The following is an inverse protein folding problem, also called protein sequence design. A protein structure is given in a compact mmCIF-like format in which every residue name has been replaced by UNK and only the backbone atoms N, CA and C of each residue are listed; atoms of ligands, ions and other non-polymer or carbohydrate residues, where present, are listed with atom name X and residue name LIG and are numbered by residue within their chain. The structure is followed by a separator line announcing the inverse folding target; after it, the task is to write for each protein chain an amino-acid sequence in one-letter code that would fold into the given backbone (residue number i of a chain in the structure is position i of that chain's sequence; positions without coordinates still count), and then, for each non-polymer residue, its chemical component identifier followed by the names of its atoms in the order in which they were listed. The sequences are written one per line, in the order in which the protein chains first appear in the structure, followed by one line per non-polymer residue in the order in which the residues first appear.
data_IF_276511893010
#
_entry.id   IF_276511893010
#
_cell.length_a   1.000
_cell.length_b   1.000
_cell.length_c   1.000
_cell.angle_alpha   90.00
_cell.angle_beta   90.00
_cell.angle_gamma   90.00
#
_symmetry.space_group_name_H-M   'P 1'
#
loop_
_entity.id
_entity.type
_entity.pdbx_description
1 polymer ?
#
# COMPACT_ATOMS: atom_id res chain seq x y z
N UNK A 1 40.25 3.91 18.85
CA UNK A 1 39.43 5.10 18.67
C UNK A 1 38.02 4.88 18.59
N UNK A 2 37.78 5.99 19.31
CA UNK A 2 36.18 6.28 19.39
C UNK A 2 35.81 7.17 18.35
N UNK A 3 35.16 6.79 17.46
CA UNK A 3 34.21 7.69 16.47
C UNK A 3 32.99 7.78 17.26
N UNK A 4 32.90 9.25 17.83
CA UNK A 4 31.52 10.06 18.07
C UNK A 4 30.84 10.04 16.76
N UNK A 5 29.42 9.49 16.67
CA UNK A 5 28.79 9.56 15.66
C UNK A 5 27.76 10.54 15.79
N UNK A 6 28.24 11.58 14.64
CA UNK A 6 27.32 13.00 14.41
C UNK A 6 25.76 12.56 14.11
N UNK A 7 24.99 13.01 14.43
CA UNK A 7 23.36 13.14 14.83
C UNK A 7 22.67 14.06 14.35
N UNK A 8 22.28 13.92 13.23
CA UNK A 8 21.07 15.52 12.81
C UNK A 8 19.77 15.27 14.06
N UNK A 9 19.34 16.53 14.48
CA UNK A 9 18.11 16.72 15.18
C UNK A 9 17.21 17.26 14.70
N UNK A 10 16.33 16.16 14.60
CA UNK A 10 14.95 16.65 13.81
C UNK A 10 13.77 17.24 14.71
N UNK A 11 12.69 17.67 13.99
CA UNK A 11 11.72 18.71 14.82
C UNK A 11 10.53 18.18 14.68
N UNK A 12 10.31 17.33 13.57
CA UNK A 12 8.88 16.94 12.91
C UNK A 12 9.36 15.37 13.43
N UNK A 13 7.72 14.30 13.07
CA UNK A 13 7.99 13.18 13.10
C UNK A 13 6.83 12.70 12.18
N UNK A 14 6.78 11.46 11.26
CA UNK A 14 6.09 11.34 10.33
C UNK A 14 4.53 10.78 11.13
N UNK A 15 3.21 11.21 10.53
CA UNK A 15 2.29 10.95 11.39
C UNK A 15 2.17 9.95 12.14
N UNK A 16 1.19 9.13 13.17
CA UNK A 16 1.08 8.07 13.19
C UNK A 16 -0.40 7.44 13.25
N UNK A 17 -0.65 6.77 12.29
CA UNK A 17 -1.88 6.02 11.48
C UNK A 17 -2.27 4.48 12.19
N UNK A 18 -3.51 4.30 12.90
CA UNK A 18 -4.06 3.33 12.89
C UNK A 18 -4.84 3.11 11.66
N UNK A 19 -4.88 1.49 11.37
CA UNK A 19 -5.73 0.89 10.25
C UNK A 19 -6.52 -0.39 11.31
N UNK A 20 -7.72 -0.58 10.41
CA UNK A 20 -8.71 -1.13 11.19
C UNK A 20 -9.45 -0.82 12.51
N UNK A 21 -10.28 -1.14 12.77
CA UNK A 21 -10.99 -1.45 14.00
C UNK A 21 -11.48 -2.51 14.77
N UNK A 22 -11.19 -2.60 16.43
CA UNK A 22 -11.70 -3.73 17.14
C UNK A 22 -13.04 -3.63 17.40
N UNK A 23 -13.53 -4.59 17.90
CA UNK A 23 -15.39 -5.04 18.36
C UNK A 23 -15.41 -3.26 19.13
N UNK A 24 -14.54 -3.39 19.85
CA UNK A 24 -15.13 -2.28 20.57
C UNK A 24 -14.96 -0.70 20.07
N UNK A 25 -14.23 -0.74 19.18
CA UNK A 25 -14.49 -0.14 18.35
C UNK A 25 -15.39 0.58 16.70
N UNK A 26 -16.22 -0.59 17.31
CA UNK A 26 -17.59 -0.82 15.99
C UNK A 26 -17.07 -1.50 14.96
N UNK A 27 -15.65 -2.01 14.72
CA UNK A 27 -15.31 -2.40 13.34
C UNK A 27 -15.37 -4.44 13.94
N UNK A 28 -14.66 -5.58 12.79
CA UNK A 28 -14.93 -6.81 13.25
C UNK A 28 -13.26 -7.21 12.89
N UNK A 29 -12.82 -6.08 13.04
CA UNK A 29 -11.57 -6.76 13.46
C UNK A 29 -10.61 -7.35 14.17
N UNK A 30 -9.41 -8.70 14.27
CA UNK A 30 -9.04 -9.11 15.42
C UNK A 30 -7.95 -8.19 16.04
N UNK A 31 -7.34 -7.46 14.98
CA UNK A 31 -6.26 -6.54 15.56
C UNK A 31 -6.19 -5.25 14.41
N UNK A 32 -5.44 -4.40 15.62
CA UNK A 32 -5.09 -2.68 14.41
C UNK A 32 -3.98 -3.01 14.09
N UNK A 33 -3.89 -2.24 12.70
CA UNK A 33 -2.22 -2.02 12.38
C UNK A 33 -2.04 -0.52 12.66
N UNK A 34 -1.29 -0.08 13.30
CA UNK A 34 -0.36 1.16 13.21
C UNK A 34 1.12 1.32 12.86
N UNK A 35 1.45 2.35 11.60
CA UNK A 35 2.52 2.61 10.97
C UNK A 35 2.68 4.34 10.81
N UNK A 36 3.96 4.70 10.88
CA UNK A 36 4.51 6.25 11.33
C UNK A 36 5.03 6.48 12.40
N UNK A 37 5.09 7.37 12.80
CA UNK A 37 5.43 7.97 14.12
C UNK A 37 7.26 8.58 14.21
N UNK A 38 7.35 8.14 12.71
CA UNK A 38 9.35 8.23 12.75
C UNK A 38 9.84 9.77 12.56
N UNK A 39 10.99 9.72 13.61
CA UNK A 39 11.70 10.90 13.27
C UNK A 39 12.55 10.75 12.89
N UNK A 40 12.95 10.23 11.75
CA UNK A 40 14.67 9.95 11.26
C UNK A 40 14.11 9.12 9.87
N UNK A 41 15.18 8.88 8.97
CA UNK A 41 14.97 8.27 7.95
C UNK A 41 15.68 6.29 8.27
N UNK A 42 14.66 5.64 7.67
CA UNK A 42 15.21 4.12 8.10
C UNK A 42 16.43 3.68 8.51
N UNK A 43 17.74 3.77 7.19
CA UNK A 43 19.13 3.52 7.00
C UNK A 43 19.51 4.61 8.36
N UNK A 44 19.08 5.72 8.70
CA UNK A 44 19.80 6.50 10.07
C UNK A 44 18.94 6.31 11.31
N UNK A 45 18.98 5.00 11.34
CA UNK A 45 17.81 4.51 12.75
C UNK A 45 18.53 4.84 13.89
N UNK A 46 20.13 5.30 13.76
CA UNK A 46 20.56 5.94 15.36
C UNK A 46 20.20 7.56 15.84
N UNK A 47 19.74 8.26 14.22
CA UNK A 47 19.48 9.69 14.99
C UNK A 47 17.83 10.00 15.45
N UNK A 48 17.05 8.76 15.16
CA UNK A 48 16.06 9.11 15.65
C UNK A 48 14.55 7.82 15.93
N UNK A 49 13.71 7.89 16.52
CA UNK A 49 12.71 6.64 17.50
C UNK A 49 11.82 6.26 15.71
N UNK A 50 12.15 5.05 15.99
CA UNK A 50 11.01 4.49 14.34
C UNK A 50 10.08 3.69 15.34
N UNK A 51 8.98 4.17 15.92
CA UNK A 51 8.26 3.49 17.03
C UNK A 51 7.76 1.98 16.33
N UNK A 52 7.06 2.34 14.98
CA UNK A 52 6.33 1.27 14.14
C UNK A 52 7.01 0.73 13.13
N UNK A 53 6.80 -0.56 12.95
CA UNK A 53 7.45 -1.43 11.71
C UNK A 53 7.01 -1.12 10.39
N UNK A 54 7.49 -1.47 9.60
CA UNK A 54 6.99 -1.34 8.02
C UNK A 54 5.88 -2.69 8.36
N UNK A 55 5.27 -2.85 7.74
CA UNK A 55 4.14 -4.10 7.60
C UNK A 55 3.54 -4.27 5.94
N UNK A 56 3.19 -5.48 5.48
CA UNK A 56 3.07 -6.10 4.39
C UNK A 56 1.50 -6.22 4.44
N UNK A 57 0.70 -5.55 3.15
CA UNK A 57 -0.46 -5.87 2.87
C UNK A 57 -0.15 -6.96 1.17
N UNK A 58 -0.85 -7.85 1.34
CA UNK A 58 -0.81 -8.72 -0.06
C UNK A 58 -2.14 -8.21 -0.69
N UNK A 59 -1.81 -7.87 -1.79
CA UNK A 59 -2.49 -7.78 -3.15
C UNK A 59 -3.37 -9.00 -3.40
N UNK A 60 -4.90 -8.76 -3.49
CA UNK A 60 -5.88 -9.45 -3.87
C UNK A 60 -6.68 -9.30 -5.16
N UNK A 61 -7.39 -9.12 -6.07
CA UNK A 61 -8.26 -9.16 -6.87
C UNK A 61 -10.17 -9.57 -6.65
N UNK A 62 -10.57 -8.65 -7.06
CA UNK A 62 -12.34 -9.22 -6.89
C UNK A 62 -12.64 -9.73 -8.25
N UNK A 63 -11.25 -10.36 -8.99
CA UNK A 63 -11.78 -11.42 -10.34
C UNK A 63 -10.18 -12.10 -10.86
N UNK A 64 -10.51 -13.14 -11.40
CA UNK A 64 -8.50 -13.80 -11.78
C UNK A 64 -8.08 -13.13 -12.89
N UNK A 65 -6.91 -12.63 -12.23
CA UNK A 65 -6.00 -11.84 -12.36
C UNK A 65 -5.43 -12.51 -13.90
N UNK A 66 -5.89 -12.36 -15.21
CA UNK A 66 -5.49 -13.05 -16.12
C UNK A 66 -3.97 -12.55 -17.03
N UNK A 67 -3.79 -11.16 -15.97
CA UNK A 67 -2.80 -10.79 -16.92
C UNK A 67 -1.51 -10.80 -16.17
N UNK A 68 -1.79 -11.75 -14.51
CA UNK A 68 -0.54 -11.86 -13.73
C UNK A 68 0.37 -12.81 -14.51
N UNK A 69 1.87 -12.75 -14.27
CA UNK A 69 2.80 -13.22 -14.63
C UNK A 69 2.39 -14.99 -13.88
N UNK A 70 2.52 -16.12 -14.72
CA UNK A 70 2.42 -17.26 -14.24
C UNK A 70 2.85 -17.85 -12.84
N UNK A 71 3.93 -17.45 -12.76
CA UNK A 71 4.74 -17.44 -11.07
C UNK A 71 3.50 -17.37 -9.77
N UNK A 72 3.09 -16.13 -10.15
CA UNK A 72 2.17 -15.90 -9.42
C UNK A 72 0.69 -16.67 -9.56
N UNK A 73 0.14 -16.91 -10.48
CA UNK A 73 -0.96 -17.32 -10.70
C UNK A 73 -0.78 -19.32 -10.39
N UNK A 74 0.27 -19.98 -10.42
CA UNK A 74 0.03 -21.04 -9.18
C UNK A 74 -0.03 -21.15 -8.14
N UNK A 75 0.51 -19.94 -7.37
CA UNK A 75 -0.02 -19.88 -5.94
C UNK A 75 -0.97 -19.71 -5.67
N UNK A 76 -1.83 -18.92 -6.72
CA UNK A 76 -3.19 -18.59 -6.19
C UNK A 76 -4.41 -19.22 -6.40
N UNK A 77 -3.97 -20.49 -8.04
CA UNK A 77 -5.50 -20.73 -8.73
C UNK A 77 -6.20 -21.03 -8.21
N UNK A 78 -6.04 -21.86 -7.48
CA UNK A 78 -7.22 -22.95 -6.19
C UNK A 78 -8.16 -21.92 -5.77
N UNK A 79 -7.85 -20.10 -5.42
CA UNK A 79 -8.36 -19.07 -4.78
C UNK A 79 -8.78 -18.12 -5.50
N UNK A 80 -8.54 -17.97 -6.74
CA UNK A 80 -8.82 -17.02 -7.67
C UNK A 80 -10.08 -16.58 -7.73
N UNK A 81 -11.27 -17.39 -7.60
CA UNK A 81 -12.84 -17.59 -8.30
C UNK A 81 -13.49 -16.94 -6.53
N UNK A 82 -12.99 -17.47 -5.54
CA UNK A 82 -13.52 -16.22 -4.14
C UNK A 82 -12.48 -15.12 -3.66
N UNK A 83 -12.64 -14.23 -3.91
CA UNK A 83 -11.40 -13.17 -3.27
C UNK A 83 -11.35 -13.87 -1.35
N UNK A 84 -12.29 -13.61 -1.01
CA UNK A 84 -12.61 -14.41 0.28
C UNK A 84 -11.60 -15.40 0.78
N UNK A 85 -11.92 -16.06 0.26
CA UNK A 85 -10.62 -17.35 0.06
C UNK A 85 -9.47 -17.07 -0.06
N UNK A 86 -8.99 -16.37 -1.16
CA UNK A 86 -7.43 -15.91 -1.21
C UNK A 86 -7.33 -14.71 -0.33
N UNK A 87 -8.25 -14.06 0.29
CA UNK A 87 -7.51 -13.48 1.58
C UNK A 87 -6.97 -13.67 2.78
N UNK A 88 -8.22 -15.23 2.79
CA UNK A 88 -7.46 -16.27 4.12
C UNK A 88 -6.18 -17.00 3.49
N UNK A 89 -5.83 -16.93 2.19
CA UNK A 89 -4.66 -17.82 1.78
C UNK A 89 -3.52 -16.81 2.05
N UNK A 90 -3.40 -15.53 1.70
CA UNK A 90 -2.84 -14.37 1.85
C UNK A 90 -2.59 -14.46 3.48
N UNK A 91 -3.63 -14.30 4.15
CA UNK A 91 -3.04 -13.77 5.52
C UNK A 91 -2.04 -15.02 6.02
N UNK A 92 -3.19 -16.30 5.53
CA UNK A 92 -1.83 -17.99 6.01
C UNK A 92 -0.66 -17.75 5.80
N UNK A 93 -0.20 -17.24 4.66
CA UNK A 93 1.23 -17.08 3.81
C UNK A 93 2.02 -15.77 4.14
N UNK A 94 1.34 -14.75 5.13
CA UNK A 94 2.15 -14.24 6.05
C UNK A 94 1.83 -12.72 5.73
N UNK A 95 0.48 -12.25 5.23
CA UNK A 95 -0.17 -10.97 4.93
C UNK A 95 -0.52 -10.43 6.52
N UNK A 96 0.35 -8.93 6.80
CA UNK A 96 -0.19 -8.18 8.03
C UNK A 96 -1.38 -7.57 7.67
N UNK A 97 -1.94 -7.26 6.63
CA UNK A 97 -3.18 -6.46 5.96
C UNK A 97 -3.36 -7.15 4.60
N UNK A 98 -4.75 -6.92 3.86
CA UNK A 98 -5.19 -7.38 2.41
C UNK A 98 -5.05 -6.46 2.00
N UNK A 99 -4.32 -5.55 0.67
CA UNK A 99 -5.09 -4.78 -0.27
C UNK A 99 -6.39 -5.45 -1.36
N UNK A 100 -7.57 -4.42 -1.08
CA UNK A 100 -8.52 -5.37 -2.14
C UNK A 100 -8.10 -4.48 -3.43
N UNK A 101 -8.22 -5.30 -4.41
CA UNK A 101 -8.47 -4.29 -6.05
C UNK A 101 -9.64 -4.40 -6.20
N UNK A 102 -10.57 -3.40 -6.81
CA UNK A 102 -11.92 -4.03 -7.23
C UNK A 102 -12.08 -3.64 -8.76
N UNK A 103 -10.76 -4.34 -9.16
CA UNK A 103 -10.76 -4.82 -10.72
C UNK A 103 -12.04 -4.61 -11.60
N UNK A 104 -12.69 -5.72 -11.17
CA UNK A 104 -14.42 -5.97 -11.91
C UNK A 104 -15.23 -4.82 -11.85
N UNK A 105 -14.83 -3.77 -11.55
CA UNK A 105 -15.47 -2.57 -11.78
C UNK A 105 -14.95 -1.65 -12.97
N UNK A 106 -13.99 -2.68 -13.67
CA UNK A 106 -13.98 -2.00 -15.23
C UNK A 106 -14.15 -2.14 -15.78
N UNK A 107 -15.29 -1.90 -16.87
CA UNK A 107 -16.03 -2.00 -18.03
C UNK A 107 -15.70 -3.09 -18.80
N UNK A 108 -14.34 -3.45 -19.85
CA UNK A 108 -14.03 -3.75 -19.72
C UNK A 108 -13.50 -5.09 -18.90
N UNK A 109 -13.22 -5.22 -17.70
CA UNK A 109 -13.13 -6.55 -17.25
C UNK A 109 -14.03 -7.06 -16.33
N UNK A 110 -15.18 -6.55 -15.72
CA UNK A 110 -16.36 -7.02 -15.53
C UNK A 110 -17.66 -6.36 -14.98
N UNK A 111 -17.47 -5.09 -15.53
CA UNK A 111 -18.47 -3.93 -15.34
C UNK A 111 -19.15 -4.23 -13.62
N UNK A 112 -18.97 -4.60 -12.64
CA UNK A 112 -19.59 -4.95 -11.48
C UNK A 112 -20.07 -2.86 -11.33
N UNK A 113 -20.95 -3.55 -10.83
CA UNK A 113 -22.03 -2.13 -10.08
C UNK A 113 -21.22 -2.05 -8.87
N UNK A 114 -21.59 -0.58 -8.04
CA UNK A 114 -20.68 -0.79 -7.09
C UNK A 114 -21.32 -1.34 -5.78
N UNK A 115 -23.05 -1.63 -5.82
CA UNK A 115 -23.02 -2.54 -4.73
C UNK A 115 -22.48 -4.14 -4.79
N UNK A 116 -22.39 -4.42 -5.98
CA UNK A 116 -21.54 -5.77 -6.19
C UNK A 116 -20.27 -5.84 -5.94
N UNK A 117 -19.62 -5.17 -5.95
CA UNK A 117 -17.97 -4.39 -5.33
C UNK A 117 -17.95 -4.40 -4.02
N UNK A 118 -19.47 -3.56 -3.46
CA UNK A 118 -19.33 -3.73 -1.44
C UNK A 118 -19.74 -4.64 -1.19
N UNK A 119 -20.08 -5.70 -1.55
CA UNK A 119 -20.82 -6.93 -1.56
C UNK A 119 -19.23 -8.04 -1.20
N UNK A 120 -18.89 -7.93 -2.23
CA UNK A 120 -16.99 -8.37 -2.29
C UNK A 120 -16.01 -7.97 -1.20
N UNK A 121 -16.61 -7.03 -0.95
CA UNK A 121 -15.72 -6.13 0.53
C UNK A 121 -16.04 -6.77 1.59
N UNK A 122 -17.37 -7.00 1.62
CA UNK A 122 -18.12 -7.80 3.03
C UNK A 122 -17.72 -8.68 3.23
N UNK A 123 -17.54 -9.40 2.01
CA UNK A 123 -17.21 -10.83 2.30
C UNK A 123 -15.67 -11.22 2.85
N UNK A 124 -14.94 -10.26 1.97
CA UNK A 124 -13.75 -10.11 2.87
C UNK A 124 -13.00 -9.79 4.26
N UNK A 125 -14.07 -8.86 4.08
CA UNK A 125 -14.16 -8.83 5.94
C UNK A 125 -14.31 -9.47 6.65
N UNK A 126 -15.56 -10.36 6.29
CA UNK A 126 -16.59 -11.46 7.01
C UNK A 126 -15.12 -12.81 7.28
N UNK A 127 -14.02 -12.70 6.06
CA UNK A 127 -13.47 -14.05 6.08
C UNK A 127 -11.71 -13.65 7.12
N UNK A 128 -11.24 -12.40 7.34
CA UNK A 128 -9.79 -12.29 7.63
C UNK A 128 -10.07 -11.31 9.09
N UNK A 129 -9.02 -11.27 9.50
CA UNK A 129 -9.36 -10.88 10.75
C UNK A 129 -8.28 -8.96 11.40
N UNK A 130 -7.75 -9.45 9.81
CA UNK A 130 -6.58 -7.77 9.36
C UNK A 130 -7.39 -6.75 8.73
N UNK A 131 -6.66 -5.75 9.17
CA UNK A 131 -7.14 -4.66 8.38
C UNK A 131 -7.30 -4.65 6.87
N UNK A 132 -7.59 -3.96 6.15
CA UNK A 132 -8.09 -3.67 4.72
C UNK A 132 -7.48 -2.62 4.04
N UNK A 133 -7.14 -2.09 3.07
CA UNK A 133 -6.75 -1.60 2.10
C UNK A 133 -7.85 -1.89 0.80
N UNK A 134 -8.61 -1.06 0.30
CA UNK A 134 -9.78 -0.92 -0.90
C UNK A 134 -8.92 -0.50 -2.12
N UNK A 135 -9.11 0.01 -2.56
CA UNK A 135 -8.56 0.10 -4.13
C UNK A 135 -9.54 0.15 -5.08
N UNK A 136 -9.94 1.29 -6.14
CA UNK A 136 -11.18 1.10 -7.13
C UNK A 136 -10.11 0.42 -8.19
N UNK A 137 -11.05 -0.01 -9.74
CA UNK A 137 -10.52 -0.28 -10.77
C UNK A 137 -9.64 0.81 -11.70
N UNK A 138 -9.04 2.20 -11.09
CA UNK A 138 -8.70 2.46 -11.68
C UNK A 138 -9.09 3.44 -12.31
N UNK A 139 -10.17 3.71 -12.56
CA UNK A 139 -10.55 4.52 -13.67
C UNK A 139 -11.54 5.46 -13.11
N UNK A 140 -11.17 6.68 -12.69
CA UNK A 140 -11.94 8.00 -11.91
C UNK A 140 -13.16 7.81 -11.97
N UNK A 141 -13.79 8.00 -12.75
CA UNK A 141 -15.34 7.71 -12.70
C UNK A 141 -16.17 6.48 -12.19
N UNK A 142 -15.38 5.28 -12.70
CA UNK A 142 -16.25 3.93 -11.59
C UNK A 142 -15.90 4.15 -10.19
N UNK A 143 -14.26 4.77 -10.23
CA UNK A 143 -13.95 4.72 -8.67
C UNK A 143 -14.69 5.85 -7.83
N UNK A 144 -15.15 6.89 -8.37
CA UNK A 144 -16.04 8.04 -7.82
C UNK A 144 -17.38 7.42 -7.46
N UNK A 145 -17.93 6.77 -8.44
CA UNK A 145 -19.06 5.65 -8.19
C UNK A 145 -19.30 4.58 -7.01
N UNK A 146 -18.13 4.08 -7.22
CA UNK A 146 -17.79 2.72 -6.42
C UNK A 146 -17.56 2.91 -4.86
N UNK A 147 -16.28 3.35 -4.74
CA UNK A 147 -15.78 3.99 -3.40
C UNK A 147 -16.44 4.39 -2.47
N UNK A 148 -17.38 5.45 -2.53
CA UNK A 148 -18.67 5.31 -1.43
C UNK A 148 -19.40 5.02 -1.48
N UNK A 149 -19.82 3.76 -1.96
CA UNK A 149 -20.72 2.92 -1.69
C UNK A 149 -20.03 1.61 -0.96
N UNK A 150 -18.64 1.84 -1.07
CA UNK A 150 -18.43 0.44 -0.48
C UNK A 150 -17.57 1.25 0.89
N UNK A 151 -17.27 2.59 1.04
CA UNK A 151 -17.01 2.72 2.38
C UNK A 151 -18.58 3.38 3.34
N UNK A 152 -19.35 3.17 2.91
CA UNK A 152 -20.85 3.44 3.46
C UNK A 152 -21.04 1.49 4.24
N UNK A 153 -20.98 0.74 3.02
CA UNK A 153 -20.73 -1.21 3.15
C UNK A 153 -19.56 -1.59 4.71
N UNK A 154 -18.76 -0.91 4.72
CA UNK A 154 -17.86 -1.05 5.41
C UNK A 154 -17.38 -0.69 6.80
N UNK A 155 -18.50 1.15 7.00
CA UNK A 155 -18.66 1.56 8.06
C UNK A 155 -18.01 0.98 9.24
N UNK A 156 -17.33 1.71 10.33
CA UNK A 156 -16.77 1.28 11.35
C UNK A 156 -15.36 0.37 11.08
N UNK A 157 -15.25 -0.18 9.69
CA UNK A 157 -13.94 -1.38 10.06
C UNK A 157 -12.54 -0.15 9.61
N UNK A 158 -12.34 1.03 9.94
CA UNK A 158 -11.22 2.03 9.30
C UNK A 158 -10.52 1.27 8.60
N UNK A 159 -10.95 1.33 7.17
CA UNK A 159 -10.31 1.05 6.07
C UNK A 159 -9.45 2.03 5.65
N UNK A 160 -8.36 1.48 4.87
CA UNK A 160 -7.69 2.59 3.85
C UNK A 160 -8.03 2.31 2.46
N UNK A 161 -8.75 3.47 1.94
CA UNK A 161 -9.69 3.92 0.92
C UNK A 161 -8.70 4.81 -0.01
N UNK A 162 -9.21 4.16 -1.36
CA UNK A 162 -8.03 4.93 -2.31
C UNK A 162 -8.38 4.45 -3.67
N UNK A 163 -8.36 4.90 -4.77
CA UNK A 163 -6.39 5.72 -4.43
C UNK A 163 -7.08 7.07 -4.72
N UNK A 164 -7.07 7.55 -3.84
CA UNK A 164 -7.70 9.71 -4.21
C UNK A 164 -6.23 10.16 -5.06
N UNK A 165 -6.87 10.82 -6.37
CA UNK A 165 -5.92 11.87 -7.25
C UNK A 165 -6.85 13.18 -7.15
N UNK A 166 -5.75 13.89 -8.00
CA UNK A 166 -6.38 15.13 -8.27
C UNK A 166 -7.78 15.58 -8.65
N UNK A 167 -8.06 14.34 -9.42
CA UNK A 167 -9.90 14.87 -10.41
C UNK A 167 -10.82 13.40 -9.66
N UNK A 168 -10.37 12.83 -8.73
CA UNK A 168 -11.27 11.97 -8.08
C UNK A 168 -11.29 12.24 -5.92
N UNK A 169 -10.44 13.20 -5.58
CA UNK A 169 -10.48 12.99 -4.08
C UNK A 169 -11.45 13.25 -3.22
N UNK A 170 -12.43 14.23 -3.85
CA UNK A 170 -13.58 15.04 -3.24
C UNK A 170 -14.64 13.43 -2.81
N UNK A 171 -14.52 12.73 -3.83
CA UNK A 171 -16.32 11.78 -3.38
C UNK A 171 -15.37 11.13 -2.28
N UNK A 172 -14.10 10.90 -2.47
CA UNK A 172 -13.37 9.75 -1.84
C UNK A 172 -13.19 10.15 -0.11
N UNK A 173 -12.78 10.74 -0.05
CA UNK A 173 -12.93 12.03 1.36
C UNK A 173 -13.73 12.00 1.49
N UNK A 174 -14.61 12.78 1.42
CA UNK A 174 -16.73 12.66 1.67
C UNK A 174 -17.20 11.29 1.95
N UNK A 175 -16.69 10.40 1.63
CA UNK A 175 -17.26 9.27 1.82
C UNK A 175 -16.37 8.43 3.51
N UNK A 176 -15.06 8.94 2.86
CA UNK A 176 -14.25 8.56 4.39
C UNK A 176 -14.13 9.19 5.63
N UNK A 177 -14.66 10.45 5.19
CA UNK A 177 -15.39 11.30 6.61
C UNK A 177 -16.37 10.91 7.56
N UNK A 178 -17.36 10.71 6.32
CA UNK A 178 -18.96 10.16 6.98
C UNK A 178 -18.81 8.84 7.72
N UNK A 179 -17.91 7.76 7.03
CA UNK A 179 -18.17 6.44 7.63
C UNK A 179 -16.94 6.28 7.80
N UNK A 180 -15.66 7.23 8.29
CA UNK A 180 -14.68 7.33 9.12
C UNK A 180 -13.38 6.13 8.63
N UNK A 181 -13.00 6.34 7.53
CA UNK A 181 -12.35 5.92 7.09
C UNK A 181 -10.83 6.82 6.44
N UNK A 182 -9.95 6.02 6.15
CA UNK A 182 -8.32 7.53 5.72
C UNK A 182 -8.29 6.70 4.59
N UNK A 183 -7.93 7.70 4.29
CA UNK A 183 -7.38 8.01 3.02
C UNK A 183 -5.93 7.80 2.22
N UNK A 184 -5.60 7.07 1.06
CA UNK A 184 -4.80 6.85 0.40
C UNK A 184 -4.74 8.07 -1.28
N UNK A 185 -3.79 8.63 -1.17
CA UNK A 185 -3.40 9.12 -1.81
C UNK A 185 -2.36 9.20 -3.17
N UNK A 186 -2.28 9.44 -4.05
CA UNK A 186 -1.07 9.47 -5.21
C UNK A 186 -0.44 10.10 -5.62
N UNK A 187 0.64 10.21 -5.79
CA UNK A 187 2.01 11.50 -5.81
C UNK A 187 2.26 11.58 -7.60
N UNK A 188 1.97 10.28 -8.34
CA UNK A 188 2.79 9.65 -9.43
C UNK A 188 4.07 10.40 -9.98
N UNK A 189 4.85 10.27 -8.57
CA UNK A 189 6.34 10.47 -8.76
C UNK A 189 6.44 11.82 -8.41
N UNK A 190 5.51 12.43 -8.24
CA UNK A 190 5.97 14.39 -7.33
C UNK A 190 5.45 14.93 -6.35
N UNK A 191 6.69 15.21 -5.24
CA UNK A 191 6.18 15.30 -4.07
C UNK A 191 5.54 16.75 -3.69
N UNK A 192 5.26 17.12 -4.84
CA UNK A 192 4.81 18.80 -4.73
C UNK A 192 2.85 18.62 -4.91
N UNK A 193 3.05 17.26 -6.00
CA UNK A 193 1.47 16.90 -5.95
C UNK A 193 1.21 16.28 -4.37
N UNK A 194 1.96 15.49 -4.14
CA UNK A 194 1.68 14.48 -3.07
C UNK A 194 1.02 15.77 -1.69
N UNK A 195 1.74 16.71 -1.74
CA UNK A 195 1.84 17.82 -0.50
C UNK A 195 0.37 18.84 -1.29
N UNK A 196 0.09 18.92 -2.08
CA UNK A 196 -0.75 19.97 -3.31
C UNK A 196 -2.00 18.91 -2.84
N UNK A 197 -1.93 17.40 -2.88
CA UNK A 197 -3.23 16.81 -2.56
C UNK A 197 -3.53 16.86 -0.65
N UNK A 198 -2.44 16.64 0.28
CA UNK A 198 -2.63 16.58 1.47
C UNK A 198 -3.50 18.05 1.77
N UNK A 199 -3.32 19.29 1.56
CA UNK A 199 -3.76 20.52 1.70
C UNK A 199 -4.89 21.10 1.34
N UNK A 200 -5.43 19.91 -0.18
CA UNK A 200 -6.95 20.17 -0.93
C UNK A 200 -7.43 19.59 0.32
N UNK A 201 -7.44 18.24 0.91
CA UNK A 201 -8.38 17.24 1.45
C UNK A 201 -8.53 17.69 2.67
N UNK A 202 -7.11 18.12 3.65
CA UNK A 202 -7.08 19.12 4.93
C UNK A 202 -8.19 19.92 4.57
N UNK A 203 -8.96 20.49 3.73
CA UNK A 203 -9.46 22.05 3.63
C UNK A 203 -10.70 21.32 3.17
N UNK A 204 -11.13 20.60 2.94
CA UNK A 204 -12.60 19.10 2.64
C UNK A 204 -12.72 18.97 4.42
N UNK A 205 -11.64 19.09 5.31
CA UNK A 205 -11.71 18.51 6.20
C UNK A 205 -11.50 17.44 7.04
N UNK A 206 -10.84 16.35 6.40
CA UNK A 206 -10.22 15.00 6.77
C UNK A 206 -8.89 15.72 7.32
N UNK A 207 -8.86 15.46 8.75
CA UNK A 207 -7.68 15.41 9.21
C UNK A 207 -6.09 14.92 8.60
N UNK A 208 -5.08 15.30 8.70
CA UNK A 208 -4.17 14.87 8.40
C UNK A 208 -3.26 13.54 8.69
N UNK A 209 -4.09 13.48 9.69
CA UNK A 209 -3.92 11.53 10.48
C UNK A 209 -4.58 10.83 9.54
N UNK A 210 -4.81 11.10 8.95
CA UNK A 210 -5.81 10.82 8.09
C UNK A 210 -5.53 9.69 6.63
N UNK A 211 -4.43 10.46 6.61
CA UNK A 211 -4.14 10.38 5.30
C UNK A 211 -2.54 9.56 4.91
N UNK A 212 -2.77 8.67 4.05
CA UNK A 212 -1.51 7.96 3.77
C UNK A 212 -1.25 8.37 2.30
N UNK A 213 0.32 8.33 2.07
CA UNK A 213 0.51 8.83 0.56
C UNK A 213 1.22 7.91 0.25
N UNK A 214 0.72 7.13 -0.97
CA UNK A 214 2.11 6.86 -2.56
C UNK A 214 2.58 7.52 -3.27
N UNK A 215 3.67 7.84 -3.13
CA UNK A 215 4.62 8.61 -4.02
C UNK A 215 4.41 8.65 -5.47
N UNK A 216 4.06 7.47 -6.02
CA UNK A 216 4.15 6.14 -7.22
C UNK A 216 5.30 5.65 -6.88
N UNK A 217 4.82 4.57 -7.03
CA UNK A 217 6.22 3.41 -7.16
C UNK A 217 6.79 3.56 -8.13
N UNK A 218 8.05 3.21 -8.39
CA UNK A 218 8.82 2.34 -9.49
C UNK A 218 9.41 1.23 -9.15
N UNK A 219 9.93 0.57 -9.76
CA UNK A 219 10.25 -1.22 -9.75
C UNK A 219 12.08 -0.83 -9.70
N UNK A 220 12.85 -1.58 -9.29
CA UNK A 220 14.16 -1.72 -9.52
C UNK A 220 14.46 -1.76 -11.03
N UNK A 221 15.18 -1.28 -11.93
CA UNK A 221 15.38 -1.03 -12.98
C UNK A 221 14.55 -0.45 -13.92
N UNK A 222 13.81 0.04 -13.09
CA UNK A 222 12.26 0.30 -13.82
C UNK A 222 12.03 1.98 -12.81
N UNK A 223 13.24 2.88 -13.02
CA UNK A 223 13.11 4.29 -12.32
C UNK A 223 12.83 3.85 -11.05
N UNK A 224 13.47 2.99 -9.87
CA UNK A 224 13.01 3.22 -8.36
C UNK A 224 13.97 4.35 -7.93
N UNK A 225 14.75 4.70 -8.56
CA UNK A 225 15.48 6.13 -7.89
C UNK A 225 14.76 7.57 -7.67
N UNK A 226 13.93 7.68 -8.53
CA UNK A 226 13.01 8.71 -8.82
C UNK A 226 11.81 8.35 -7.81
N UNK A 227 11.47 7.33 -7.62
CA UNK A 227 10.24 7.02 -6.51
C UNK A 227 11.10 7.06 -5.00
N UNK A 228 12.51 6.54 -4.77
CA UNK A 228 13.36 6.94 -3.31
C UNK A 228 13.99 8.21 -3.58
N UNK A 229 14.07 8.82 -4.28
CA UNK A 229 13.93 10.58 -4.15
C UNK A 229 13.33 11.44 -3.96
N UNK A 230 11.71 10.93 -4.33
CA UNK A 230 10.61 11.40 -3.93
C UNK A 230 10.49 11.21 -2.55
N UNK A 231 10.53 10.07 -1.98
CA UNK A 231 10.43 9.54 -0.74
C UNK A 231 11.35 10.07 0.71
N UNK A 232 12.47 10.04 -0.02
CA UNK A 232 13.74 10.33 1.15
C UNK A 232 13.38 11.85 1.22
N UNK A 233 13.14 12.92 0.36
CA UNK A 233 13.11 14.29 0.38
C UNK A 233 11.83 14.70 1.00
N UNK A 234 10.64 14.08 0.40
CA UNK A 234 9.12 14.15 1.48
C UNK A 234 9.29 14.17 2.85
N UNK A 235 10.33 12.59 3.31
CA UNK A 235 10.53 12.57 4.63
C UNK A 235 11.87 13.19 5.19
N UNK A 236 12.69 13.98 4.55
CA UNK A 236 13.60 14.83 5.54
C UNK A 236 12.51 16.32 5.60
N UNK A 237 11.97 16.52 4.43
CA UNK A 237 11.36 18.14 4.80
C UNK A 237 10.35 17.59 5.74
N UNK A 238 9.26 16.53 6.05
CA UNK A 238 8.73 16.37 7.36
C UNK A 238 9.49 16.02 8.68
N UNK A 239 10.60 15.54 8.64
CA UNK A 239 10.85 15.53 9.72
C UNK A 239 11.37 16.87 9.99
N UNK A 240 12.04 18.06 9.22
CA UNK A 240 12.33 19.29 9.21
C UNK A 240 11.61 19.93 9.39
N UNK A 241 10.40 19.48 9.91
CA UNK A 241 8.87 20.33 10.49
C UNK A 241 7.66 20.90 9.18
N UNK A 242 8.04 19.99 8.44
CA UNK A 242 7.15 20.19 6.85
C UNK A 242 5.55 19.50 7.25
N UNK A 243 4.92 19.82 7.97
CA UNK A 243 3.66 18.67 8.49
C UNK A 243 2.76 18.07 7.67
N UNK A 244 2.88 19.04 6.19
CA UNK A 244 2.10 18.82 5.12
C UNK A 244 2.44 17.63 4.06
N UNK A 245 3.88 17.19 4.62
CA UNK A 245 4.34 16.04 4.23
C UNK A 245 4.94 15.16 5.04
N UNK A 246 4.04 14.95 6.23
CA UNK A 246 4.42 14.15 7.42
C UNK A 246 3.66 12.80 7.49
N UNK A 247 3.03 12.24 6.14
CA UNK A 247 2.12 11.49 5.97
C UNK A 247 2.82 9.99 5.62
N UNK A 248 2.25 8.86 6.50
CA UNK A 248 3.13 7.85 6.10
C UNK A 248 2.80 7.09 4.75
N UNK A 249 4.22 6.52 4.21
CA UNK A 249 4.01 6.15 2.99
C UNK A 249 3.84 4.33 2.59
N UNK A 250 2.81 4.36 1.57
CA UNK A 250 2.73 3.21 1.00
C UNK A 250 3.20 3.04 -0.37
N UNK A 251 3.95 2.31 -0.98
CA UNK A 251 4.39 1.51 -1.54
C UNK A 251 3.79 0.61 -2.61
N UNK A 252 3.33 0.35 -3.77
CA UNK A 252 2.95 -0.63 -4.91
C UNK A 252 3.57 -1.19 -5.65
N UNK A 253 5.03 -1.96 -4.28
CA UNK A 253 5.73 -2.76 -5.06
C UNK A 253 5.40 -4.17 -5.76
N UNK A 254 4.45 -4.71 -5.44
CA UNK A 254 4.12 -6.03 -6.37
C UNK A 254 3.38 -5.87 -7.63
N UNK A 255 3.01 -4.60 -7.73
CA UNK A 255 2.31 -3.94 -9.31
C UNK A 255 3.61 -3.44 -10.01
N UNK A 256 4.40 -3.09 -9.73
CA UNK A 256 5.90 -2.48 -10.38
C UNK A 256 6.71 -3.39 -10.27
N UNK A 257 7.32 -4.25 -9.69
CA UNK A 257 8.32 -5.29 -9.66
C UNK A 257 7.66 -6.42 -11.12
N UNK A 258 6.59 -7.04 -10.61
CA UNK A 258 5.78 -8.17 -11.85
C UNK A 258 5.56 -7.52 -12.90
N UNK A 259 5.67 -6.11 -13.47
CA UNK A 259 5.99 -5.73 -14.58
C UNK A 259 7.12 -5.65 -15.07
N UNK A 260 8.30 -5.39 -14.30
CA UNK A 260 10.17 -5.27 -14.80
C UNK A 260 10.24 -6.08 -15.63
N UNK A 261 11.06 -6.08 -16.95
CA UNK A 261 11.34 -7.25 -17.51
C UNK A 261 12.16 -8.06 -16.99
N UNK A 262 13.15 -7.76 -16.04
CA UNK A 262 14.02 -8.62 -15.60
C UNK A 262 12.93 -9.51 -14.65
N UNK A 263 11.75 -9.35 -14.40
CA UNK A 263 10.62 -10.10 -13.77
C UNK A 263 10.28 -11.35 -14.60
N UNK A 264 9.66 -10.74 -15.95
CA UNK A 264 8.51 -11.21 -16.31
C UNK A 264 9.73 -11.95 -17.59
N UNK A 265 10.91 -11.76 -18.22
CA UNK A 265 11.43 -11.81 -19.24
C UNK A 265 11.78 -13.42 -19.16
N UNK A 266 11.36 -14.27 -19.72
CA UNK A 266 11.46 -16.28 -20.57
C UNK A 266 13.52 -16.29 -20.07
N UNK A 267 13.71 -17.30 -19.18
CA UNK A 267 15.04 -17.96 -19.39
C UNK A 267 15.49 -18.33 -20.48
N UNK A 268 14.58 -18.85 -21.68
CA UNK A 268 15.48 -18.81 -23.14
C UNK A 268 16.15 -17.57 -23.97
N UNK A 269 15.17 -16.45 -23.51
CA UNK A 269 15.50 -15.18 -24.12
C UNK A 269 16.41 -14.78 -23.35
N UNK A 270 16.97 -14.61 -22.27
CA UNK A 270 17.63 -14.22 -20.90
C UNK A 270 18.95 -15.06 -20.29
N UNK A 271 19.41 -16.38 -20.75
CA UNK A 271 19.76 -17.67 -20.21
C UNK A 271 21.33 -17.00 -18.59
N UNK A 272 21.81 -16.07 -19.36
CA UNK A 272 22.43 -15.19 -18.43
C UNK A 272 22.06 -14.57 -16.86
N UNK A 273 20.17 -14.46 -16.86
CA UNK A 273 19.80 -13.58 -16.09
C UNK A 273 19.11 -15.49 -14.61
N UNK A 274 19.70 -16.12 -15.00
CA UNK A 274 19.15 -17.31 -14.14
C UNK A 274 17.82 -17.75 -13.98
N UNK A 275 17.09 -18.51 -13.40
CA UNK A 275 15.82 -18.91 -13.25
C UNK A 275 14.59 -17.85 -13.15
N UNK A 276 14.01 -17.54 -14.01
CA UNK A 276 13.18 -16.69 -13.74
C UNK A 276 11.90 -16.53 -12.14
N UNK A 277 11.68 -17.29 -11.95
CA UNK A 277 10.66 -17.30 -11.07
C UNK A 277 11.53 -16.81 -9.71
N UNK A 278 12.95 -17.54 -9.41
CA UNK A 278 13.80 -17.09 -8.19
C UNK A 278 14.42 -15.30 -8.38
N UNK A 279 14.59 -15.60 -9.67
CA UNK A 279 14.67 -13.66 -10.28
C UNK A 279 13.56 -12.74 -9.72
N UNK A 280 12.15 -12.81 -10.12
CA UNK A 280 10.73 -12.21 -10.05
C UNK A 280 10.79 -12.17 -8.34
N UNK A 281 10.96 -13.16 -7.69
CA UNK A 281 10.64 -13.32 -5.97
C UNK A 281 12.07 -12.10 -6.03
N UNK A 282 12.97 -12.21 -6.36
CA UNK A 282 13.92 -11.54 -5.62
C UNK A 282 14.22 -10.14 -6.12
N UNK A 283 13.23 -10.10 -6.95
CA UNK A 283 13.44 -8.25 -7.69
C UNK A 283 11.92 -7.89 -6.93
N UNK A 284 11.04 -8.44 -6.79
CA UNK A 284 9.94 -7.74 -5.67
C UNK A 284 10.58 -7.61 -4.07
N UNK A 285 11.08 -8.60 -4.06
CA UNK A 285 11.66 -8.61 -2.35
C UNK A 285 12.96 -7.26 -2.27
N UNK A 286 14.07 -7.39 -3.17
CA UNK A 286 14.65 -6.12 -2.97
C UNK A 286 13.95 -4.98 -3.77
N UNK A 287 13.17 -4.69 -4.26
CA UNK A 287 12.41 -3.80 -4.18
C UNK A 287 11.88 -2.40 -2.93
N UNK A 288 10.98 -3.52 -2.41
CA UNK A 288 10.78 -3.55 -0.74
C UNK A 288 11.28 -3.02 0.30
N UNK A 289 12.89 -3.86 0.05
CA UNK A 289 13.91 -3.67 0.79
C UNK A 289 14.35 -2.05 0.53
N UNK A 290 14.82 -1.87 -0.78
CA UNK A 290 15.19 -0.52 -0.85
C UNK A 290 14.33 0.43 -0.59
N UNK A 291 13.12 0.42 -1.22
CA UNK A 291 11.91 1.50 -0.57
C UNK A 291 11.73 1.89 1.03
N UNK A 292 11.60 0.34 1.59
CA UNK A 292 11.94 0.69 2.60
C UNK A 292 12.76 1.57 3.25
N UNK A 293 14.13 1.27 3.12
CA UNK A 293 15.14 2.61 3.49
C UNK A 293 14.97 3.82 2.82
N UNK A 294 14.19 4.32 2.57
CA UNK A 294 13.69 5.61 1.80
C UNK A 294 12.28 5.76 2.59
N UNK A 295 11.53 5.12 4.29
CA UNK A 295 10.79 5.18 4.55
C UNK A 295 9.77 4.88 4.44
N UNK A 296 9.15 3.80 3.28
CA UNK A 296 7.63 3.20 2.95
C UNK A 296 7.45 2.45 4.46
N UNK A 297 6.14 2.53 4.95
CA UNK A 297 5.50 2.56 6.18
C UNK A 297 4.71 1.06 5.79
N UNK A 298 4.14 1.05 4.54
CA UNK A 298 3.37 -0.40 4.10
C UNK A 298 3.78 -0.66 2.83
N UNK A 299 3.89 -1.68 2.47
CA UNK A 299 4.42 -2.69 1.52
C UNK A 299 3.23 -3.50 0.39
N UNK A 300 2.79 -3.14 -0.57
CA UNK A 300 1.58 -3.36 -1.10
C UNK A 300 2.72 -4.58 -1.85
N UNK A 301 2.52 -6.09 -1.93
CA UNK A 301 3.13 -7.12 -2.25
C UNK A 301 2.76 -8.10 -2.82
N UNK A 302 2.78 -9.02 -3.98
CA UNK A 302 2.34 -10.27 -4.22
C UNK A 302 2.57 -11.68 -3.78
N UNK A 303 3.92 -11.93 -3.92
CA UNK A 303 4.36 -13.31 -3.78
C UNK A 303 4.41 -13.57 -2.65
N UNK A 304 4.34 -14.62 -1.83
CA UNK A 304 4.80 -14.96 -0.29
C UNK A 304 6.11 -15.04 -0.23
N UNK A 305 6.75 -15.81 -1.18
CA UNK A 305 7.89 -16.21 -1.24
C UNK A 305 8.73 -14.11 -0.54
N UNK A 306 8.83 -13.46 -1.38
CA UNK A 306 8.93 -12.23 -1.42
C UNK A 306 9.08 -11.25 -0.07
N UNK A 307 7.31 -11.80 0.69
CA UNK A 307 6.95 -11.32 1.41
C UNK A 307 8.08 -11.68 2.85
N UNK A 308 8.07 -12.71 2.83
CA UNK A 308 8.70 -13.44 3.83
C UNK A 308 10.22 -13.47 3.74
N UNK A 309 10.94 -12.89 2.43
CA UNK A 309 12.18 -12.67 2.24
C UNK A 309 12.34 -11.39 2.56
N UNK A 310 11.68 -10.25 2.70
CA UNK A 310 11.04 -8.99 2.78
C UNK A 310 11.09 -9.02 4.86
N UNK A 311 10.50 -9.64 5.06
CA UNK A 311 10.11 -9.45 6.59
C UNK A 311 11.22 -9.79 7.52
N UNK A 312 12.25 -11.03 6.67
CA UNK A 312 13.63 -11.46 7.03
C UNK A 312 14.47 -10.58 7.16
N UNK A 313 14.18 -9.95 6.47
CA UNK A 313 15.72 -8.48 6.30
C UNK A 313 15.22 -7.27 7.38
N UNK A 314 13.79 -7.27 7.41
CA UNK A 314 13.71 -6.40 8.17
C UNK A 314 13.73 -6.66 10.29
N UNK A 315 13.67 -7.78 9.61
CA UNK A 315 13.65 -8.29 11.48
C UNK A 315 15.48 -8.09 12.18
N UNK A 316 15.81 -8.14 11.40
CA UNK A 316 17.40 -8.63 12.32
C UNK A 316 17.83 -7.10 11.89
#
# INVERSE_FOLDING_TARGET
MHIELIREKYKGNIHTVTLGALKEQGGTRTHTVTVGGDATLPFLFFEGKQPNKAVVAVEIWDIVPTEWNPVLQEIYADVFSNPADWARKAVDLGADMILLRLKGGDPDLGNKTPEQLAEVVKNVLAAVGVPLIVVGCGIDEKDNAVLPVVAEAAAGENLLLGVAKQDNYKSIVAAAQVYKHKVLILGTVDINLCKQLEILITELGLPAENILMDPGTCALGYGIEYTYSVMERGRLEAIGGDERLAMPVVCNVGYEAWRAKEAIAAEKDFPDWGEQSKRAILWEALTATSLLQAGANIMIMRHPEAVRLFKKMWRN
#
